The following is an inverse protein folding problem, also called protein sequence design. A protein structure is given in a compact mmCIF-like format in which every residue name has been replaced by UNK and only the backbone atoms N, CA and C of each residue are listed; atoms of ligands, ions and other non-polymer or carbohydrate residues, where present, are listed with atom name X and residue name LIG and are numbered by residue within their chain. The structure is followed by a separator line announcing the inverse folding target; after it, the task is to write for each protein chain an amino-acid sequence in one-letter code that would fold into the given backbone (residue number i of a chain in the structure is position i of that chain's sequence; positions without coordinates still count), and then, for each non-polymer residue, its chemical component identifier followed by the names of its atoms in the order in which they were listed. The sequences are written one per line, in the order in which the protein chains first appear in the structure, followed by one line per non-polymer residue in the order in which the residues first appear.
data_IF_150146019386
#
_entry.id   IF_150146019386
#
_cell.length_a   1.000
_cell.length_b   1.000
_cell.length_c   1.000
_cell.angle_alpha   90.00
_cell.angle_beta   90.00
_cell.angle_gamma   90.00
#
_symmetry.space_group_name_H-M   'P 1'
#
loop_
_entity.id
_entity.type
_entity.pdbx_description
1 polymer ?
#
# COMPACT_ATOMS: atom_id res chain seq x y z
N UNK A 1 0.85 4.45 -19.14
CA UNK A 1 0.14 3.28 -19.71
C UNK A 1 1.41 2.23 -19.57
N UNK A 2 3.25 2.63 -19.85
CA UNK A 2 3.95 1.83 -19.86
C UNK A 2 4.06 1.24 -17.97
N UNK A 3 3.31 2.17 -16.93
CA UNK A 3 3.35 1.75 -15.62
C UNK A 3 2.87 0.52 -15.58
N UNK A 4 1.20 0.47 -16.12
CA UNK A 4 0.81 -1.02 -15.71
C UNK A 4 1.10 -2.42 -16.86
N UNK A 5 2.06 -2.12 -17.86
CA UNK A 5 2.81 -3.05 -18.30
C UNK A 5 4.12 -3.52 -17.82
N UNK A 6 5.03 -2.32 -17.23
CA UNK A 6 5.68 -2.80 -16.32
C UNK A 6 5.46 -3.53 -15.27
N UNK A 7 4.36 -3.18 -14.33
CA UNK A 7 3.86 -3.66 -13.53
C UNK A 7 3.17 -5.25 -13.72
N UNK A 8 2.54 -5.45 -14.66
CA UNK A 8 2.38 -6.31 -15.44
C UNK A 8 3.36 -7.80 -15.53
N UNK A 9 4.66 -7.55 -15.60
CA UNK A 9 5.86 -8.38 -15.88
C UNK A 9 6.61 -8.76 -14.51
N UNK A 10 6.10 -8.11 -13.27
CA UNK A 10 6.92 -8.22 -12.55
C UNK A 10 5.59 -9.43 -11.41
N UNK A 11 3.96 -9.21 -11.58
CA UNK A 11 3.00 -9.97 -11.49
C UNK A 11 3.54 -11.75 -12.17
N UNK A 12 3.17 -12.50 -11.08
CA UNK A 12 3.17 -13.74 -11.04
C UNK A 12 2.04 -14.57 -10.98
N UNK A 13 0.68 -14.16 -10.18
CA UNK A 13 -0.54 -14.60 -10.23
C UNK A 13 -0.94 -14.48 -11.12
N UNK A 14 -1.84 -15.44 -11.99
CA UNK A 14 -2.69 -15.33 -13.05
C UNK A 14 -4.65 -14.46 -12.98
N UNK A 15 -4.63 -14.61 -11.53
CA UNK A 15 -5.63 -13.70 -11.28
C UNK A 15 -5.57 -12.48 -11.48
N UNK A 16 -4.21 -11.84 -10.61
CA UNK A 16 -3.67 -10.47 -10.68
C UNK A 16 -3.61 -9.94 -12.07
N UNK A 17 -2.83 -10.97 -12.84
CA UNK A 17 -2.76 -10.75 -13.86
C UNK A 17 -3.54 -10.33 -14.77
N UNK A 18 -5.26 -10.99 -14.80
CA UNK A 18 -6.54 -11.01 -15.92
C UNK A 18 -6.37 -9.70 -15.38
N UNK A 19 -6.72 -8.92 -13.70
CA UNK A 19 -7.33 -7.69 -13.29
C UNK A 19 -6.45 -6.90 -14.40
N UNK A 20 -5.23 -6.76 -14.14
CA UNK A 20 -3.98 -6.06 -14.67
C UNK A 20 -3.84 -5.93 -16.12
N UNK A 21 -4.41 -6.71 -16.97
CA UNK A 21 -4.76 -6.55 -18.38
C UNK A 21 -5.57 -6.05 -18.82
N UNK A 22 -7.40 -6.15 -17.79
CA UNK A 22 -8.58 -5.48 -18.08
C UNK A 22 -8.02 -4.03 -17.97
N UNK A 23 -7.47 -3.32 -16.63
CA UNK A 23 -6.89 -2.11 -16.44
C UNK A 23 -6.52 -1.38 -17.83
N UNK A 24 -5.39 -2.59 -18.05
CA UNK A 24 -4.50 -2.09 -19.62
C UNK A 24 -5.58 -1.79 -20.36
N UNK A 25 -6.48 -3.06 -20.60
CA UNK A 25 -7.15 -2.21 -21.90
C UNK A 25 -8.50 -1.07 -21.85
N UNK A 26 -8.26 -1.05 -20.42
CA UNK A 26 -9.97 0.33 -20.36
C UNK A 26 -8.80 1.31 -20.16
N UNK A 27 -7.73 1.78 -19.69
CA UNK A 27 -7.26 3.09 -20.01
C UNK A 27 -6.27 3.38 -21.66
N UNK A 28 -6.53 2.19 -22.36
CA UNK A 28 -5.86 2.02 -23.92
C UNK A 28 -7.00 2.37 -24.45
N UNK A 29 -8.64 2.22 -23.90
CA UNK A 29 -9.75 2.66 -24.81
C UNK A 29 -10.38 3.53 -24.24
N UNK A 30 -9.86 4.50 -23.18
CA UNK A 30 -10.56 5.40 -22.44
C UNK A 30 -9.39 6.75 -23.66
N UNK A 31 -11.15 7.62 -24.32
CA UNK A 31 -11.46 8.34 -24.90
C UNK A 31 -10.81 9.96 -24.28
N UNK A 32 -10.45 11.25 -24.61
CA UNK A 32 -10.66 12.08 -24.46
C UNK A 32 -11.95 12.57 -23.75
N UNK A 33 -12.81 13.41 -22.70
CA UNK A 33 -13.74 13.59 -22.12
C UNK A 33 -13.93 15.31 -22.62
N UNK A 34 -14.66 15.24 -23.87
CA UNK A 34 -14.94 16.66 -24.65
C UNK A 34 -16.02 17.17 -23.90
N UNK A 35 -15.83 18.40 -23.24
CA UNK A 35 -17.75 19.50 -22.94
C UNK A 35 -17.69 20.04 -24.26
N UNK A 36 -18.43 19.71 -25.04
CA UNK A 36 -18.80 20.55 -26.19
C UNK A 36 -20.06 21.96 -25.69
N UNK A 37 -20.29 21.61 -24.56
CA UNK A 37 -20.76 22.71 -24.18
C UNK A 37 -20.28 24.41 -23.66
N UNK A 38 -18.75 23.69 -23.63
CA UNK A 38 -18.10 25.09 -23.35
C UNK A 38 -17.28 25.09 -24.61
N UNK A 39 -16.66 26.62 -24.52
CA UNK A 39 -16.65 27.18 -25.77
C UNK A 39 -15.50 27.21 -26.71
N UNK A 40 -14.31 26.76 -25.90
CA UNK A 40 -13.17 25.95 -26.20
C UNK A 40 -12.86 24.53 -26.18
N UNK A 41 -12.69 23.51 -26.97
CA UNK A 41 -12.00 22.42 -27.13
C UNK A 41 -11.06 22.04 -26.57
N UNK A 42 -9.73 23.46 -26.59
CA UNK A 42 -9.03 23.46 -26.56
C UNK A 42 -8.15 23.01 -25.01
N UNK A 43 -9.28 23.72 -24.08
CA UNK A 43 -9.90 23.76 -22.33
C UNK A 43 -9.82 22.39 -21.77
N UNK A 44 -10.93 22.24 -22.41
CA UNK A 44 -11.22 20.19 -22.23
C UNK A 44 -10.01 19.76 -22.03
N UNK A 45 -9.55 19.30 -23.30
CA UNK A 45 -8.35 18.81 -23.75
C UNK A 45 -6.84 18.93 -22.88
N UNK A 46 -6.83 20.25 -22.15
CA UNK A 46 -5.80 20.01 -21.44
C UNK A 46 -6.18 20.27 -19.84
N UNK A 47 -7.11 20.29 -19.59
CA UNK A 47 -8.09 19.51 -18.29
C UNK A 47 -7.59 17.96 -18.06
N UNK A 48 -8.54 17.54 -19.21
CA UNK A 48 -7.60 15.85 -19.35
C UNK A 48 -6.22 15.62 -19.28
N UNK A 49 -5.42 16.46 -20.00
CA UNK A 49 -4.24 15.79 -20.06
C UNK A 49 -3.44 16.57 -18.59
N UNK A 50 -4.06 17.53 -17.72
CA UNK A 50 -3.83 17.50 -16.59
C UNK A 50 -4.13 16.21 -15.49
N UNK A 51 -5.67 15.96 -15.13
CA UNK A 51 -5.94 14.43 -14.92
C UNK A 51 -4.66 13.32 -15.47
N UNK A 52 -4.44 13.30 -16.47
CA UNK A 52 -3.10 11.97 -17.10
C UNK A 52 -2.34 12.45 -16.21
N UNK A 53 -1.22 13.35 -16.53
CA UNK A 53 0.05 13.74 -15.82
C UNK A 53 -0.29 13.72 -14.48
N UNK A 54 -0.96 14.05 -13.60
CA UNK A 54 -1.39 13.58 -12.00
C UNK A 54 -1.53 12.34 -11.85
N UNK A 55 -2.78 11.79 -12.39
CA UNK A 55 -2.37 9.92 -12.10
C UNK A 55 -1.12 9.56 -12.43
N UNK A 56 -0.54 9.86 -13.34
CA UNK A 56 0.77 9.33 -13.66
C UNK A 56 2.09 9.54 -12.46
N UNK A 57 2.02 10.78 -12.40
CA UNK A 57 2.77 11.21 -11.07
C UNK A 57 2.36 10.31 -10.15
N UNK A 58 1.00 10.13 -9.49
CA UNK A 58 0.61 9.43 -8.44
C UNK A 58 1.09 8.12 -8.22
N UNK A 59 0.92 7.34 -9.67
CA UNK A 59 1.33 6.09 -9.82
C UNK A 59 2.80 5.81 -9.31
N UNK A 60 3.50 6.70 -10.33
CA UNK A 60 5.00 6.62 -10.28
C UNK A 60 5.73 6.62 -8.56
N UNK A 61 4.91 7.47 -7.85
CA UNK A 61 5.63 7.35 -7.01
C UNK A 61 4.97 6.31 -6.12
N UNK A 62 3.56 5.92 -5.68
CA UNK A 62 3.14 4.67 -5.07
C UNK A 62 3.89 3.24 -5.82
N UNK A 63 4.22 3.47 -6.79
CA UNK A 63 5.13 2.09 -7.32
C UNK A 63 6.31 2.47 -7.53
N UNK A 64 6.92 3.26 -7.27
CA UNK A 64 8.69 3.41 -6.58
C UNK A 64 8.98 2.93 -5.53
N UNK A 65 7.87 3.57 -4.25
CA UNK A 65 7.97 3.49 -3.47
C UNK A 65 7.93 1.99 -3.01
N UNK A 66 6.62 1.51 -3.24
CA UNK A 66 6.66 -0.30 -3.10
C UNK A 66 8.03 -0.78 -3.77
N UNK A 67 8.32 -0.58 -4.46
CA UNK A 67 9.98 -1.95 -5.24
C UNK A 67 11.08 -0.70 -4.22
N UNK A 68 11.36 0.21 -3.62
CA UNK A 68 12.40 0.83 -2.80
C UNK A 68 12.10 -0.51 -1.13
N UNK A 69 10.90 0.14 -0.85
CA UNK A 69 10.68 -0.99 0.46
C UNK A 69 10.99 -2.82 0.16
N UNK A 70 10.09 -3.07 -0.90
CA UNK A 70 10.52 -4.41 -0.98
C UNK A 70 12.20 -4.86 -1.45
N UNK A 71 13.13 -3.99 -1.79
CA UNK A 71 14.60 -3.75 -1.85
C UNK A 71 14.81 -3.77 -0.25
N UNK A 72 14.48 -3.00 0.36
CA UNK A 72 15.00 -2.73 1.59
C UNK A 72 14.31 -4.08 2.57
N UNK A 73 13.44 -4.44 2.26
CA UNK A 73 12.96 -5.96 2.75
C UNK A 73 13.55 -6.98 2.77
N UNK A 74 14.08 -7.12 1.27
CA UNK A 74 14.83 -8.43 0.76
C UNK A 74 16.78 -8.14 1.23
N UNK A 75 17.00 -6.94 1.31
CA UNK A 75 18.43 -6.74 2.08
C UNK A 75 18.51 -6.99 3.04
N UNK A 76 17.36 -6.78 3.97
CA UNK A 76 17.26 -7.24 5.50
C UNK A 76 17.51 -8.84 5.36
N UNK A 77 16.42 -9.60 5.04
CA UNK A 77 16.50 -11.01 4.95
C UNK A 77 17.73 -11.49 4.10
N UNK A 78 18.30 -10.95 3.46
CA UNK A 78 19.68 -11.55 2.74
C UNK A 78 21.03 -10.70 3.32
N UNK A 79 20.76 -10.04 4.41
CA UNK A 79 21.88 -9.42 5.37
C UNK A 79 22.79 -10.57 5.47
N UNK A 80 22.60 -11.38 6.03
CA UNK A 80 23.88 -12.60 6.41
C UNK A 80 23.56 -13.88 5.58
N UNK A 81 24.09 -14.04 4.62
CA UNK A 81 24.02 -14.58 3.24
C UNK A 81 25.03 -15.91 3.78
N UNK A 82 25.97 -15.32 5.00
CA UNK A 82 27.51 -16.56 5.12
C UNK A 82 27.10 -18.13 6.22
N UNK A 83 25.06 -17.71 6.49
CA UNK A 83 24.56 -19.28 7.06
C UNK A 83 24.47 -20.20 6.23
N UNK A 84 25.18 -20.88 5.49
CA UNK A 84 25.01 -22.12 4.59
C UNK A 84 23.71 -22.45 3.48
N UNK A 85 24.56 -22.60 2.93
CA UNK A 85 23.53 -23.50 1.07
C UNK A 85 22.45 -24.60 1.78
N UNK A 86 21.44 -24.37 2.94
CA UNK A 86 20.80 -25.78 3.19
C UNK A 86 19.40 -25.01 3.77
N UNK A 87 19.02 -24.05 3.82
CA UNK A 87 18.16 -23.31 4.35
C UNK A 87 16.99 -22.14 3.81
N UNK A 88 17.35 -22.09 2.97
CA UNK A 88 16.81 -20.84 2.29
C UNK A 88 15.05 -21.13 1.87
N UNK A 89 14.62 -22.33 2.46
CA UNK A 89 13.15 -22.87 2.12
C UNK A 89 12.17 -21.86 2.57
N UNK A 90 11.55 -21.23 2.05
CA UNK A 90 10.65 -20.42 2.33
C UNK A 90 10.98 -19.08 2.55
N UNK A 91 12.14 -18.51 2.13
CA UNK A 91 12.62 -16.95 1.67
C UNK A 91 12.14 -16.35 0.19
N UNK A 92 11.77 -14.72 0.15
CA UNK A 92 11.48 -14.59 -0.91
C UNK A 92 12.50 -14.92 -2.20
N UNK A 93 12.66 -14.32 -3.14
CA UNK A 93 13.60 -14.72 -3.98
C UNK A 93 14.49 -14.06 -3.80
N UNK A 94 15.84 -14.07 -3.99
CA UNK A 94 16.77 -13.01 -3.99
C UNK A 94 17.25 -12.51 -5.37
N UNK A 95 17.52 -10.75 -5.63
CA UNK A 95 18.20 -10.44 -6.23
C UNK A 95 19.33 -10.22 -6.42
N UNK A 96 20.70 -9.97 -7.84
CA UNK A 96 21.59 -10.30 -8.05
C UNK A 96 21.71 -8.28 -8.63
N UNK A 97 22.20 -7.51 -7.66
CA UNK A 97 22.51 -5.71 -8.32
C UNK A 97 23.65 -5.73 -8.84
N UNK A 98 23.88 -6.74 -10.02
CA UNK A 98 24.48 -5.93 -10.78
C UNK A 98 24.36 -5.56 -12.47
N UNK A 99 23.30 -5.76 -12.90
CA UNK A 99 22.70 -5.35 -14.06
C UNK A 99 20.88 -4.83 -14.15
N UNK A 100 21.11 -3.50 -14.30
CA UNK A 100 20.09 -2.53 -14.26
C UNK A 100 19.44 -2.87 -15.86
N UNK A 101 18.30 -2.58 -16.01
CA UNK A 101 17.61 -3.25 -17.29
C UNK A 101 16.06 -2.04 -17.13
N UNK A 102 16.14 -1.03 -18.08
CA UNK A 102 15.05 -0.32 -18.41
C UNK A 102 14.00 -1.66 -19.19
N UNK A 103 12.59 -1.91 -18.98
CA UNK A 103 11.78 -2.32 -19.13
C UNK A 103 11.17 -2.02 -21.40
N UNK A 104 11.32 -0.47 -21.07
CA UNK A 104 10.34 0.05 -21.84
C UNK A 104 11.81 0.60 -22.89
N UNK A 105 11.94 0.79 -24.22
CA UNK A 105 12.47 1.54 -25.13
C UNK A 105 12.84 2.91 -25.25
N UNK A 106 12.08 3.47 -24.60
CA UNK A 106 12.69 5.02 -24.78
C UNK A 106 12.66 5.57 -23.46
N UNK A 107 11.97 5.36 -22.79
CA UNK A 107 12.30 5.81 -21.07
C UNK A 107 11.29 5.08 -19.89
N UNK A 108 11.95 4.75 -19.12
CA UNK A 108 11.40 4.08 -17.74
C UNK A 108 10.34 4.43 -16.74
N UNK A 109 9.17 4.20 -16.95
CA UNK A 109 7.89 4.67 -16.21
C UNK A 109 8.07 4.57 -15.12
N UNK A 110 9.03 3.75 -14.47
CA UNK A 110 9.31 3.10 -13.04
C UNK A 110 10.81 3.20 -12.85
N UNK A 111 10.83 2.93 -11.54
CA UNK A 111 12.28 2.75 -11.64
C UNK A 111 13.21 1.49 -12.00
N UNK A 112 14.57 1.99 -12.54
CA UNK A 112 15.13 0.72 -13.14
C UNK A 112 14.96 -0.31 -12.35
N UNK A 113 14.91 -1.87 -12.68
CA UNK A 113 15.24 -2.96 -11.58
C UNK A 113 16.26 -3.62 -12.39
N UNK A 114 16.76 -4.23 -11.60
CA UNK A 114 17.83 -5.50 -11.77
C UNK A 114 17.43 -7.00 -12.59
N UNK A 115 18.04 -7.24 -12.92
CA UNK A 115 17.82 -8.42 -14.06
C UNK A 115 17.38 -9.62 -13.08
N UNK A 116 16.02 -10.64 -13.23
CA UNK A 116 15.30 -10.94 -12.41
C UNK A 116 14.88 -10.66 -11.20
N UNK A 117 14.61 -9.32 -11.16
CA UNK A 117 14.09 -8.74 -10.21
C UNK A 117 12.58 -8.83 -10.53
N UNK A 118 12.37 -9.37 -9.49
CA UNK A 118 10.91 -9.21 -9.25
C UNK A 118 9.81 -8.83 -8.52
N UNK A 119 8.83 -8.00 -8.07
CA UNK A 119 8.31 -7.14 -6.87
C UNK A 119 6.59 -7.52 -6.91
N UNK A 120 6.05 -8.65 -6.64
CA UNK A 120 4.82 -9.06 -6.95
C UNK A 120 3.84 -7.74 -6.09
N UNK A 121 3.84 -7.13 -5.29
CA UNK A 121 3.10 -5.89 -4.95
C UNK A 121 2.73 -4.99 -5.72
N UNK A 122 3.65 -5.04 -7.07
CA UNK A 122 3.06 -4.11 -8.22
C UNK A 122 1.90 -4.74 -8.63
N UNK A 123 1.27 -5.63 -8.44
CA UNK A 123 -0.15 -5.83 -9.05
C UNK A 123 -1.37 -4.78 -8.06
N UNK A 124 -0.76 -4.19 -7.09
CA UNK A 124 -1.49 -3.21 -6.24
C UNK A 124 -2.40 -2.04 -7.07
N UNK A 125 -1.27 -2.03 -8.10
CA UNK A 125 -1.67 -0.83 -9.20
C UNK A 125 -2.91 -0.81 -9.95
N UNK A 126 -3.56 -2.01 -9.80
CA UNK A 126 -4.84 -2.39 -10.42
C UNK A 126 -5.79 -1.93 -9.51
N UNK A 127 -5.89 -2.22 -8.32
CA UNK A 127 -6.52 -1.52 -6.79
C UNK A 127 -6.86 -0.23 -7.03
N UNK A 128 -5.47 0.10 -6.92
CA UNK A 128 -5.37 1.98 -6.88
C UNK A 128 -6.15 2.30 -7.68
N UNK A 129 -5.87 1.77 -9.43
CA UNK A 129 -6.41 2.26 -10.46
C UNK A 129 -8.22 2.16 -10.30
N UNK A 130 -8.39 1.26 -9.56
CA UNK A 130 -10.31 0.84 -9.19
C UNK A 130 -10.46 1.63 -8.25
N UNK A 131 -10.25 1.87 -7.18
CA UNK A 131 -9.83 2.46 -5.96
C UNK A 131 -10.65 4.27 -6.13
N UNK A 132 -9.29 4.74 -6.97
CA UNK A 132 -9.44 6.02 -7.59
C UNK A 132 -10.61 6.22 -8.81
N UNK A 133 -11.10 5.04 -9.45
CA UNK A 133 -12.27 5.11 -10.10
C UNK A 133 -13.56 5.87 -9.27
N UNK A 134 -13.71 4.38 -8.42
CA UNK A 134 -14.79 4.45 -7.03
C UNK A 134 -14.94 5.71 -6.46
N UNK A 135 -13.89 6.45 -6.15
CA UNK A 135 -13.81 7.36 -5.28
C UNK A 135 -13.86 8.81 -6.21
N UNK A 136 -13.83 8.75 -7.51
CA UNK A 136 -14.11 9.84 -8.15
C UNK A 136 -15.39 9.73 -8.53
N UNK A 137 -16.28 8.64 -8.86
CA UNK A 137 -17.22 7.90 -9.10
C UNK A 137 -18.44 8.38 -7.74
N UNK A 138 -18.01 8.02 -6.83
CA UNK A 138 -18.51 8.93 -4.76
C UNK A 138 -18.38 10.52 -5.24
N UNK A 139 -17.06 10.92 -5.80
CA UNK A 139 -17.30 12.71 -5.19
C UNK A 139 -18.16 13.13 -6.32
N UNK A 140 -18.75 12.48 -8.03
CA UNK A 140 -19.56 12.71 -8.99
C UNK A 140 -21.20 12.69 -8.02
N UNK A 141 -21.26 11.68 -7.79
CA UNK A 141 -22.54 11.87 -6.64
C UNK A 141 -22.94 12.50 -5.55
N UNK A 142 -21.63 12.78 -4.35
CA UNK A 142 -21.82 13.80 -3.74
C UNK A 142 -21.92 15.18 -4.29
N UNK A 143 -21.40 15.37 -4.73
CA UNK A 143 -21.28 17.28 -5.76
C UNK A 143 -22.20 17.16 -6.63
N UNK A 144 -23.33 15.86 -7.35
CA UNK A 144 -24.13 15.78 -8.05
C UNK A 144 -23.87 16.16 -9.30
N UNK A 145 -22.37 16.57 -9.63
CA UNK A 145 -21.57 16.66 -11.19
C UNK A 145 -22.33 16.10 -12.32
N UNK A 146 -22.96 17.55 -12.74
CA UNK A 146 -24.07 17.51 -14.35
C UNK A 146 -22.98 17.47 -15.42
N UNK A 147 -21.90 18.02 -15.31
CA UNK A 147 -21.48 18.55 -16.76
C UNK A 147 -19.82 17.69 -16.88
N UNK A 148 -19.37 17.85 -17.76
CA UNK A 148 -18.14 16.91 -17.99
C UNK A 148 -16.82 17.66 -17.63
N UNK A 149 -17.22 19.09 -17.76
CA UNK A 149 -15.91 19.76 -17.38
C UNK A 149 -15.93 19.59 -15.32
N UNK A 150 -17.22 19.60 -14.78
CA UNK A 150 -17.22 19.09 -13.42
C UNK A 150 -16.72 17.94 -13.24
N UNK A 151 -16.99 16.96 -13.65
CA UNK A 151 -16.19 15.58 -13.30
C UNK A 151 -14.55 15.77 -13.05
N UNK A 152 -13.96 16.17 -14.68
CA UNK A 152 -12.87 16.74 -14.96
C UNK A 152 -12.20 17.18 -13.39
N UNK A 153 -12.62 18.37 -13.41
CA UNK A 153 -12.09 19.46 -12.34
C UNK A 153 -12.40 18.24 -10.81
N UNK A 154 -13.56 17.44 -10.45
CA UNK A 154 -12.90 16.63 -9.50
C UNK A 154 -12.25 15.33 -8.94
N UNK A 155 -12.05 15.18 -10.27
CA UNK A 155 -10.79 14.11 -10.86
C UNK A 155 -9.65 14.70 -10.41
N UNK A 156 -9.14 16.07 -11.05
CA UNK A 156 -8.17 16.72 -11.08
C UNK A 156 -7.86 16.87 -9.55
N UNK A 157 -9.02 17.46 -8.50
CA UNK A 157 -8.70 17.60 -7.41
C UNK A 157 -8.06 16.16 -6.42
N UNK A 158 -9.59 15.24 -6.56
CA UNK A 158 -8.98 13.82 -6.42
C UNK A 158 -7.50 13.23 -6.55
N UNK A 159 -7.12 13.91 -7.74
CA UNK A 159 -5.51 12.98 -7.75
C UNK A 159 -4.73 14.39 -7.44
N UNK A 160 -4.99 15.72 -7.15
CA UNK A 160 -3.70 16.38 -6.61
C UNK A 160 -3.82 16.13 -5.46
N UNK A 161 -5.21 15.96 -4.19
CA UNK A 161 -5.16 15.59 -2.88
C UNK A 161 -4.71 14.44 -2.62
N UNK A 162 -4.45 12.73 -3.32
CA UNK A 162 -3.92 12.04 -3.23
C UNK A 162 -2.79 12.20 -3.26
N UNK A 163 -2.18 12.85 -4.37
CA UNK A 163 -0.56 13.13 -4.43
C UNK A 163 0.28 13.71 -3.04
N UNK A 164 -0.17 14.74 -2.93
CA UNK A 164 -0.03 15.65 -1.52
C UNK A 164 -0.12 15.16 -0.40
N UNK A 165 -1.29 14.28 -0.17
CA UNK A 165 -1.61 13.18 1.14
C UNK A 165 -0.39 12.42 1.10
N UNK A 166 -0.62 11.32 -0.04
CA UNK A 166 0.81 10.44 -0.28
C UNK A 166 2.46 10.93 0.07
N UNK A 167 2.78 12.14 -0.42
CA UNK A 167 4.06 12.58 -0.45
C UNK A 167 4.03 13.22 1.48
N UNK A 168 3.32 13.37 1.90
CA UNK A 168 3.02 13.86 3.50
C UNK A 168 2.73 12.87 4.16
N UNK A 169 2.62 11.66 3.84
CA UNK A 169 2.54 10.62 4.76
C UNK A 169 3.19 10.35 5.84
N UNK A 170 2.58 10.64 6.90
CA UNK A 170 3.69 10.70 8.40
C UNK A 170 3.47 8.50 8.11
N UNK A 171 5.12 8.30 9.05
CA UNK A 171 4.82 7.02 9.21
C UNK A 171 3.38 6.65 10.19
N UNK A 172 2.82 5.29 10.19
CA UNK A 172 2.15 4.31 11.00
C UNK A 172 2.54 4.57 12.46
N UNK A 173 1.42 4.95 12.92
CA UNK A 173 1.53 5.32 14.67
C UNK A 173 1.62 6.57 14.59
N UNK A 174 2.63 7.32 13.62
CA UNK A 174 2.84 8.69 14.36
C UNK A 174 2.23 9.80 15.05
N UNK A 175 0.62 9.74 15.17
CA UNK A 175 0.04 10.16 15.79
C UNK A 175 -0.79 10.07 17.32
N UNK A 176 -0.17 8.74 17.74
CA UNK A 176 -0.13 7.98 18.97
C UNK A 176 1.46 8.47 19.98
N UNK A 177 1.04 8.01 20.97
CA UNK A 177 1.77 8.42 22.01
C UNK A 177 3.42 7.43 21.68
N UNK A 178 4.23 8.43 22.43
CA UNK A 178 6.05 7.66 22.58
C UNK A 178 5.91 6.07 22.57
N UNK A 179 5.20 6.03 24.02
CA UNK A 179 5.08 4.72 23.96
C UNK A 179 4.39 3.54 23.28
N UNK A 180 3.28 4.30 23.04
CA UNK A 180 2.53 3.30 21.89
C UNK A 180 3.24 3.00 20.33
N UNK A 181 3.96 4.11 19.87
CA UNK A 181 4.52 3.47 18.56
C UNK A 181 5.94 2.63 19.33
N UNK A 182 6.64 2.48 20.70
CA UNK A 182 7.38 1.81 20.82
C UNK A 182 6.85 0.44 21.20
N UNK A 183 5.94 0.24 21.67
CA UNK A 183 5.20 -0.67 22.26
C UNK A 183 4.82 -1.64 21.02
N UNK A 184 3.70 -0.81 20.10
CA UNK A 184 2.88 -1.50 18.79
C UNK A 184 3.64 -1.37 17.25
N UNK A 185 4.09 0.00 17.20
CA UNK A 185 4.71 0.17 15.94
C UNK A 185 6.23 -0.31 15.79
N UNK A 186 7.01 -0.39 16.68
CA UNK A 186 8.52 -0.62 16.57
C UNK A 186 8.66 -1.87 15.52
N UNK A 187 9.98 -1.37 14.30
CA UNK A 187 9.70 -2.44 13.32
C UNK A 187 10.64 -3.69 13.92
N UNK A 188 11.71 -3.42 14.78
CA UNK A 188 12.38 -4.56 15.69
C UNK A 188 12.54 -6.03 15.37
N UNK A 189 10.93 -5.97 16.28
CA UNK A 189 10.40 -7.73 16.29
C UNK A 189 9.83 -8.39 15.39
N UNK A 190 9.10 -7.62 14.55
CA UNK A 190 7.77 -8.54 13.81
C UNK A 190 8.34 -8.31 12.02
N UNK A 191 9.33 -6.99 12.11
CA UNK A 191 9.59 -7.35 10.61
C UNK A 191 10.74 -7.86 10.21
N UNK A 192 11.57 -8.28 11.31
CA UNK A 192 12.39 -9.46 11.47
C UNK A 192 12.09 -11.13 11.24
N UNK A 193 12.05 -11.41 10.11
CA UNK A 193 11.68 -13.28 10.66
C UNK A 193 12.59 -13.85 10.61
N UNK A 194 14.16 -13.38 11.05
CA UNK A 194 14.98 -14.14 11.94
C UNK A 194 14.45 -13.79 13.52
N UNK A 195 14.46 -12.73 13.74
CA UNK A 195 14.24 -12.54 15.03
C UNK A 195 12.87 -13.25 15.28
N UNK A 196 11.53 -13.23 14.91
CA UNK A 196 10.87 -14.39 14.94
C UNK A 196 10.41 -15.34 14.99
N UNK A 197 11.55 -16.06 14.34
CA UNK A 197 12.16 -17.52 14.62
C UNK A 197 12.74 -17.65 15.83
N UNK A 198 13.90 -17.00 15.97
CA UNK A 198 14.91 -17.32 17.04
C UNK A 198 13.82 -16.84 18.43
N UNK A 199 13.20 -16.10 18.28
CA UNK A 199 11.79 -16.62 19.65
C UNK A 199 11.28 -17.82 19.81
N UNK A 200 10.43 -18.32 18.62
CA UNK A 200 10.15 -19.77 18.44
C UNK A 200 11.45 -20.64 18.88
N UNK A 201 12.34 -20.68 18.77
CA UNK A 201 13.34 -21.97 18.87
C UNK A 201 13.81 -21.30 20.16
N UNK A 202 13.43 -20.35 20.72
CA UNK A 202 13.72 -20.21 22.55
C UNK A 202 12.73 -20.73 23.47
N UNK A 203 11.60 -20.40 22.42
CA UNK A 203 10.29 -21.12 23.58
C UNK A 203 10.28 -22.56 23.31
N UNK A 204 10.54 -23.39 22.12
CA UNK A 204 10.57 -25.02 21.96
C UNK A 204 12.11 -25.08 22.18
N UNK A 205 12.66 -24.59 22.89
CA UNK A 205 14.46 -25.27 23.70
C UNK A 205 13.77 -24.64 25.44
N UNK A 206 13.13 -24.38 26.12
CA UNK A 206 12.79 -23.97 27.26
C UNK A 206 11.96 -25.01 27.15
N UNK A 207 10.56 -25.32 26.65
CA UNK A 207 10.30 -26.74 27.03
C UNK A 207 10.51 -27.77 26.91
N UNK A 208 11.78 -27.69 26.34
CA UNK A 208 12.91 -29.41 26.40
C UNK A 208 13.48 -29.53 27.32
N UNK A 209 13.78 -28.73 28.40
CA UNK A 209 14.76 -28.63 29.71
C UNK A 209 13.23 -29.09 30.73
N UNK A 210 11.90 -28.30 30.57
CA UNK A 210 11.79 -28.97 31.67
C UNK A 210 10.41 -30.50 31.28
N UNK A 211 10.21 -30.66 30.00
CA UNK A 211 9.40 -31.52 29.68
C UNK A 211 10.67 -33.18 29.25
N UNK A 212 9.80 -34.16 29.53
CA UNK A 212 10.73 -35.52 28.55
C UNK A 212 9.18 -35.48 27.80
N UNK A 213 9.43 -34.46 26.80
CA UNK A 213 8.24 -34.48 25.77
C UNK A 213 8.24 -36.07 24.33
N UNK A 214 7.34 -36.68 24.45
CA UNK A 214 7.96 -37.76 23.22
C UNK A 214 7.85 -37.49 21.85
N UNK A 215 8.06 -38.05 20.86
CA UNK A 215 7.98 -37.39 19.45
C UNK A 215 6.58 -36.82 19.28
N UNK A 216 5.87 -37.53 19.04
CA UNK A 216 4.60 -36.80 19.23
C UNK A 216 4.19 -35.91 19.25
N UNK A 217 3.66 -35.76 20.88
CA UNK A 217 3.37 -34.24 21.75
C UNK A 217 4.33 -33.21 21.28
N UNK A 218 5.39 -33.80 21.28
CA UNK A 218 6.96 -32.65 20.91
C UNK A 218 6.20 -31.77 19.62
N UNK A 219 6.03 -32.92 18.35
CA UNK A 219 5.17 -32.49 16.93
C UNK A 219 4.33 -31.10 17.23
N UNK A 220 2.79 -32.14 18.14
CA UNK A 220 1.84 -31.04 18.40
C UNK A 220 2.29 -29.69 18.93
N UNK A 221 3.31 -29.77 20.01
CA UNK A 221 3.96 -28.74 20.66
C UNK A 221 4.66 -27.42 19.76
N UNK A 222 5.18 -28.11 18.52
CA UNK A 222 5.57 -27.11 17.59
C UNK A 222 4.70 -26.33 16.96
N UNK A 223 3.82 -27.56 16.40
CA UNK A 223 2.57 -26.99 15.72
C UNK A 223 2.01 -25.61 16.38
N UNK A 224 1.67 -25.96 17.58
CA UNK A 224 1.09 -25.12 18.65
C UNK A 224 2.08 -23.62 18.65
N UNK A 225 3.34 -23.86 19.13
CA UNK A 225 3.91 -22.54 18.89
C UNK A 225 4.09 -21.77 17.47
N UNK A 226 4.27 -22.36 16.42
CA UNK A 226 3.77 -21.69 15.04
C UNK A 226 2.62 -21.40 14.87
N UNK A 227 1.72 -21.62 15.11
CA UNK A 227 0.33 -21.21 15.03
C UNK A 227 0.22 -19.71 15.97
N UNK A 228 0.47 -19.89 17.13
CA UNK A 228 1.18 -18.55 17.98
C UNK A 228 1.72 -17.85 17.35
N UNK A 229 2.84 -18.09 16.89
CA UNK A 229 3.89 -17.06 16.53
C UNK A 229 2.97 -16.41 14.94
N UNK A 230 2.10 -17.17 14.03
CA UNK A 230 1.35 -16.48 12.89
C UNK A 230 0.63 -15.61 13.55
N UNK A 231 -0.38 -16.10 14.47
CA UNK A 231 -1.65 -15.64 15.36
C UNK A 231 -0.95 -14.02 15.51
N UNK A 232 0.60 -13.96 15.97
CA UNK A 232 1.06 -12.87 16.72
C UNK A 232 1.30 -12.01 15.71
N UNK A 233 1.90 -12.17 14.97
CA UNK A 233 2.25 -11.67 12.83
C UNK A 233 0.88 -11.24 12.50
N UNK A 234 0.01 -11.87 12.59
CA UNK A 234 -1.27 -11.72 11.79
C UNK A 234 -2.32 -10.44 12.90
N UNK A 235 -2.54 -10.85 14.32
CA UNK A 235 -2.79 -9.66 14.84
C UNK A 235 -2.59 -8.17 15.10
N UNK A 236 -1.02 -8.51 14.50
CA UNK A 236 -0.37 -7.31 14.95
C UNK A 236 -0.39 -6.26 13.89
N UNK A 237 -0.28 -7.12 12.36
CA UNK A 237 -0.55 -6.37 10.99
C UNK A 237 -2.22 -5.96 11.31
N UNK A 238 -3.39 -6.72 11.52
CA UNK A 238 -5.05 -5.73 11.18
C UNK A 238 -4.56 -4.75 12.43
N UNK A 239 -3.58 -5.00 13.93
CA UNK A 239 -3.96 -4.03 14.81
C UNK A 239 -3.59 -2.54 14.18
N UNK A 240 -2.36 -2.67 13.48
CA UNK A 240 -1.39 -1.17 12.94
C UNK A 240 -2.44 -1.17 11.94
N UNK A 241 -3.23 -1.64 11.39
CA UNK A 241 -4.21 -1.77 10.40
C UNK A 241 -5.16 -0.73 10.76
N UNK A 242 -6.46 -0.91 11.66
CA UNK A 242 -6.94 -0.86 12.87
C UNK A 242 -6.96 0.80 13.21
N UNK A 243 -5.45 0.60 14.14
CA UNK A 243 -5.14 2.04 14.65
C UNK A 243 -4.80 3.34 13.25
N UNK A 244 -4.02 2.53 11.98
CA UNK A 244 -4.50 3.76 11.73
C UNK A 244 -5.40 4.30 10.68
N UNK A 245 -6.65 3.36 10.56
CA UNK A 245 -7.64 4.14 9.71
C UNK A 245 -8.63 4.65 11.31
N UNK A 246 -8.14 4.45 12.39
CA UNK A 246 -8.89 5.03 13.50
C UNK A 246 -8.28 6.47 13.87
N UNK A 247 -7.29 6.48 13.44
CA UNK A 247 -5.90 7.76 13.66
C UNK A 247 -6.77 8.87 12.48
N UNK A 248 -7.06 8.07 11.15
CA UNK A 248 -8.05 8.65 10.11
C UNK A 248 -9.67 9.47 10.45
N UNK A 249 -10.06 8.06 10.86
CA UNK A 249 -11.15 8.87 11.48
C UNK A 249 -11.03 9.98 12.55
N UNK A 250 -10.15 9.92 13.60
CA UNK A 250 -10.56 10.98 14.65
C UNK A 250 -10.10 12.30 13.83
N UNK A 251 -9.48 12.29 12.95
CA UNK A 251 -8.73 13.65 12.58
C UNK A 251 -9.67 14.19 11.32
N UNK A 252 -10.73 13.03 11.05
CA UNK A 252 -11.97 13.29 10.40
C UNK A 252 -13.23 13.90 10.65
N UNK A 253 -13.01 13.19 12.01
CA UNK A 253 -13.93 13.96 12.98
C UNK A 253 -13.85 15.23 13.79
N UNK A 254 -12.75 15.37 14.23
CA UNK A 254 -11.94 16.84 14.52
C UNK A 254 -12.28 18.17 13.35
N UNK A 255 -12.19 17.83 12.01
CA UNK A 255 -12.17 18.62 11.18
C UNK A 255 -13.95 18.87 10.79
N UNK A 256 -14.52 17.11 11.12
CA UNK A 256 -15.79 17.49 10.78
C UNK A 256 -16.70 18.77 12.21
N UNK A 257 -16.03 18.57 12.89
CA UNK A 257 -16.59 19.39 14.44
C UNK A 257 -16.34 21.04 14.20
N UNK A 258 -15.30 21.23 13.69
CA UNK A 258 -14.72 22.80 13.71
C UNK A 258 -15.56 23.31 12.02
N UNK A 259 -15.92 22.84 11.70
CA UNK A 259 -16.51 22.72 10.37
C UNK A 259 -18.04 23.52 10.68
N UNK A 260 -18.38 22.65 11.65
CA UNK A 260 -19.62 22.53 12.30
C UNK A 260 -19.89 24.05 13.18
N UNK A 261 -18.67 24.20 14.23
CA UNK A 261 -18.43 25.04 14.64
C UNK A 261 -18.45 26.81 13.68
N UNK A 262 -17.68 26.77 12.79
CA UNK A 262 -17.82 27.55 12.08
C UNK A 262 -19.03 27.85 11.31
N UNK A 263 -19.72 26.97 10.97
CA UNK A 263 -21.22 27.13 10.54
C UNK A 263 -22.40 27.51 11.88
N UNK A 264 -22.02 26.94 12.88
CA UNK A 264 -23.22 27.12 14.09
C UNK A 264 -22.68 28.12 14.89
N UNK A 265 -22.72 29.79 14.78
CA UNK A 265 -22.91 30.82 15.69
C UNK A 265 -23.90 30.67 16.51
N UNK A 266 -25.03 29.74 16.08
CA UNK A 266 -26.24 29.28 16.81
C UNK A 266 -26.24 28.23 17.08
N UNK A 267 -26.21 27.72 18.41
CA UNK A 267 -26.21 26.40 19.58
C UNK A 267 -26.46 25.33 18.49
N UNK A 268 -25.13 24.32 19.47
CA UNK A 268 -25.66 22.67 19.96
C UNK A 268 -24.20 22.46 20.82
N UNK A 269 -24.39 22.34 21.91
CA UNK A 269 -23.57 21.89 22.92
C UNK A 269 -23.37 20.78 22.52
N UNK A 270 -22.68 19.66 22.40
CA UNK A 270 -22.97 18.29 22.15
C UNK A 270 -21.85 17.77 23.79
N UNK A 271 -22.06 18.39 24.23
CA UNK A 271 -21.17 18.07 26.25
C UNK A 271 -21.89 17.21 26.61
N UNK A 272 -23.66 17.35 26.48
CA UNK A 272 -23.89 16.61 27.71
C UNK A 272 -23.84 14.88 27.27
N UNK A 273 -23.22 14.10 26.78
CA UNK A 273 -22.85 12.88 26.37
C UNK A 273 -21.66 12.27 26.20
N UNK A 274 -20.72 12.19 27.24
CA UNK A 274 -20.17 11.45 27.44
C UNK A 274 -19.95 11.97 28.89
#
# INVERSE_FOLDING_TARGET
MDFYFEAYQHVTDNGERLHLTQVITDVMHRRPRLDLSNGYFIQAYREELSCLQSHQQLLRLVLNCQIDEQRHYLQQVWRDRSRGLGQDYGLPLNYVPKLLVSLSNSSPALRNVYLLEFHPSLYLVSQLHQALTQAHTELCHLHRAKTTSERVALEQRLLLQALHKWQSLAPPGASYSSQIQKDLFSEVFFEDPFFVRDVGLVVLSTAKEEEKMQGKERQLFMMEIFSKLLELVTLRHRLIEAASETALLSQLSVIWLSSLSETNDTAFNFLDFL
#
